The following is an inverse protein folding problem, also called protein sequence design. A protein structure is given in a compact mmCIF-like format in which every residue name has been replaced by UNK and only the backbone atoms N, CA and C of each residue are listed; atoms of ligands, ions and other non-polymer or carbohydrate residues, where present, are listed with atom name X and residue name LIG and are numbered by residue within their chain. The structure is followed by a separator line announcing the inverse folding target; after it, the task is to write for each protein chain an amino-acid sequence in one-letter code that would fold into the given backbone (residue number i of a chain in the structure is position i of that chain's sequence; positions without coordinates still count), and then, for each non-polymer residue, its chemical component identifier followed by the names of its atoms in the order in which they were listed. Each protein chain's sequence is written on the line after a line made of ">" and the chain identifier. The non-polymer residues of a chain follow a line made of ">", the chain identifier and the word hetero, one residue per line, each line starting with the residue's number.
data_IF_304598680313
#
_entry.id   IF_304598680313
#
_cell.length_a   1.000
_cell.length_b   1.000
_cell.length_c   1.000
_cell.angle_alpha   90.00
_cell.angle_beta   90.00
_cell.angle_gamma   90.00
#
_symmetry.space_group_name_H-M   'P 1'
#
loop_
_entity.id
_entity.type
_entity.pdbx_description
1 polymer ?
#
# COMPACT_ATOMS: atom_id res chain seq x y z
N UNK A 1 11.07 14.24 20.82
CA UNK A 1 9.68 14.42 19.67
C UNK A 1 9.04 13.73 19.39
N UNK A 2 7.50 14.08 19.42
CA UNK A 2 6.50 13.13 19.38
C UNK A 2 6.43 12.93 17.79
N UNK A 3 7.01 13.57 17.10
CA UNK A 3 7.03 13.30 15.82
C UNK A 3 6.09 13.60 14.84
N UNK A 4 5.32 14.37 14.86
CA UNK A 4 3.68 14.98 15.10
C UNK A 4 3.83 16.17 13.87
N UNK A 5 3.16 16.14 12.69
CA UNK A 5 3.64 16.74 11.80
C UNK A 5 2.07 17.14 11.19
N UNK A 6 1.78 17.98 9.79
CA UNK A 6 0.38 18.93 9.41
C UNK A 6 -0.52 17.74 9.27
N UNK A 7 -0.03 16.50 8.84
CA UNK A 7 -0.88 15.15 8.44
C UNK A 7 -1.24 14.50 9.70
N UNK A 8 -0.36 13.78 10.58
CA UNK A 8 -0.45 12.94 11.85
C UNK A 8 -1.24 13.72 12.96
N UNK A 9 -1.21 15.18 13.28
CA UNK A 9 -2.05 16.40 13.78
C UNK A 9 -3.09 16.36 12.88
N UNK A 10 -3.80 16.24 12.54
CA UNK A 10 -4.79 16.97 11.41
C UNK A 10 -6.23 16.60 12.13
N UNK A 11 -6.21 15.41 12.48
CA UNK A 11 -7.34 15.15 13.44
C UNK A 11 -7.24 13.92 14.19
N UNK A 12 -8.16 14.30 15.41
CA UNK A 12 -8.59 13.36 16.76
C UNK A 12 -9.62 12.53 16.64
N UNK A 13 -10.12 11.37 16.92
CA UNK A 13 -10.82 10.67 16.52
C UNK A 13 -11.89 11.14 18.27
N UNK A 14 -13.31 11.93 18.19
CA UNK A 14 -13.71 12.02 19.56
C UNK A 14 -14.78 11.44 19.86
N UNK A 15 -15.32 10.63 18.49
CA UNK A 15 -16.30 9.59 18.85
C UNK A 15 -16.48 8.26 17.76
N UNK A 16 -16.06 6.98 18.68
CA UNK A 16 -16.53 5.77 17.56
C UNK A 16 -17.70 5.09 17.79
N UNK A 17 -18.83 5.23 16.78
CA UNK A 17 -19.74 3.51 16.89
C UNK A 17 -19.08 2.46 15.79
N UNK A 18 -20.21 1.45 16.41
CA UNK A 18 -19.64 0.37 15.12
C UNK A 18 -19.68 0.86 13.54
N UNK A 19 -20.56 1.88 13.63
CA UNK A 19 -21.08 2.51 12.15
C UNK A 19 -19.91 3.75 11.49
N UNK A 20 -19.46 4.16 12.69
CA UNK A 20 -18.57 5.50 12.26
C UNK A 20 -18.27 5.98 13.09
N UNK A 21 -17.46 7.65 12.57
CA UNK A 21 -16.42 7.86 13.46
C UNK A 21 -16.98 9.28 13.64
N UNK A 22 -16.67 9.96 14.44
CA UNK A 22 -16.37 11.42 14.05
C UNK A 22 -15.24 12.19 14.56
N UNK A 23 -14.56 13.25 14.48
CA UNK A 23 -12.91 13.63 14.29
C UNK A 23 -13.03 15.06 14.84
N UNK A 24 -12.64 15.43 15.80
CA UNK A 24 -12.42 16.78 15.66
C UNK A 24 -11.17 17.45 14.86
N UNK A 25 -10.96 18.34 13.83
CA UNK A 25 -9.85 18.72 12.65
C UNK A 25 -8.91 20.05 13.59
N UNK A 26 -7.81 19.42 13.25
CA UNK A 26 -6.93 20.93 13.16
C UNK A 26 -7.41 22.07 13.03
N UNK A 27 -6.54 23.40 13.25
CA UNK A 27 -7.68 24.66 13.33
C UNK A 27 -6.71 25.07 11.81
N UNK A 28 -5.90 24.45 10.97
CA UNK A 28 -4.97 24.32 9.82
C UNK A 28 -5.95 23.92 8.65
N UNK A 29 -6.52 23.24 8.84
CA UNK A 29 -7.14 22.41 7.96
C UNK A 29 -8.77 23.27 7.37
N UNK A 30 -8.24 23.49 6.00
CA UNK A 30 -8.94 24.46 5.09
C UNK A 30 -10.23 23.97 4.40
N UNK A 31 -10.13 22.48 3.88
CA UNK A 31 -11.21 21.49 3.41
C UNK A 31 -11.06 20.21 4.27
N UNK A 32 -12.34 19.54 4.11
CA UNK A 32 -12.69 18.21 4.43
C UNK A 32 -13.62 17.47 3.46
N UNK A 33 -13.41 16.44 3.17
CA UNK A 33 -14.55 15.64 2.76
C UNK A 33 -13.96 14.25 2.77
N UNK A 34 -15.05 13.04 2.44
CA UNK A 34 -15.05 12.40 2.35
C UNK A 34 -15.14 11.38 1.33
N UNK A 35 -14.25 10.11 1.14
CA UNK A 35 -14.36 9.38 -0.32
C UNK A 35 -14.10 7.87 0.11
N UNK A 36 -14.71 7.10 -0.38
CA UNK A 36 -14.30 5.46 -0.55
C UNK A 36 -12.95 5.00 -1.09
N UNK A 37 -11.97 4.39 -0.82
CA UNK A 37 -11.45 3.71 -1.55
C UNK A 37 -11.22 2.90 -2.55
N UNK A 38 -12.68 2.11 -2.46
CA UNK A 38 -12.67 0.94 -3.69
C UNK A 38 -13.77 1.66 -4.39
N UNK A 39 -13.87 2.90 -4.73
CA UNK A 39 -14.44 3.28 -5.87
C UNK A 39 -13.41 4.82 -6.29
N UNK A 40 -12.38 4.35 -6.67
CA UNK A 40 -11.11 5.15 -7.06
C UNK A 40 -11.28 6.37 -8.03
N UNK A 41 -12.11 6.31 -8.79
CA UNK A 41 -13.23 7.18 -9.66
C UNK A 41 -14.22 7.95 -9.46
N UNK A 42 -14.68 8.20 -7.89
CA UNK A 42 -15.61 9.06 -7.48
C UNK A 42 -15.10 9.96 -6.72
N UNK A 43 -15.59 11.42 -6.68
CA UNK A 43 -14.84 12.22 -6.35
C UNK A 43 -15.14 12.14 -4.92
N UNK A 44 -14.64 13.08 -4.05
CA UNK A 44 -14.73 13.20 -2.01
C UNK A 44 -16.08 13.81 -2.02
N UNK A 45 -17.28 13.45 -1.47
CA UNK A 45 -18.52 14.56 -1.25
C UNK A 45 -17.45 15.18 -0.08
N UNK A 46 -18.43 16.95 0.25
CA UNK A 46 -18.35 17.30 1.63
C UNK A 46 -18.24 17.01 2.53
N UNK A 47 -17.61 16.89 3.82
CA UNK A 47 -17.90 16.60 5.08
C UNK A 47 -18.16 18.10 5.83
N UNK A 48 -19.29 17.94 6.58
CA UNK A 48 -19.78 19.09 7.17
C UNK A 48 -18.93 18.89 8.55
N UNK A 49 -18.79 20.26 9.14
CA UNK A 49 -17.79 20.35 10.55
C UNK A 49 -18.85 21.41 11.46
N UNK A 50 -18.85 21.02 12.11
CA UNK A 50 -19.50 21.93 13.59
C UNK A 50 -18.97 23.39 13.43
N UNK A 51 -19.37 23.85 14.45
CA UNK A 51 -18.64 25.27 15.07
C UNK A 51 -17.95 24.49 16.06
N UNK A 52 -17.75 23.40 16.31
CA UNK A 52 -16.93 22.99 17.76
C UNK A 52 -15.88 22.44 16.88
N UNK A 53 -15.77 22.07 15.45
CA UNK A 53 -14.62 21.78 14.70
C UNK A 53 -14.56 20.44 14.80
N UNK A 54 -16.17 19.40 15.05
CA UNK A 54 -16.17 18.53 14.84
C UNK A 54 -16.85 18.14 13.68
N UNK A 55 -16.40 17.10 12.82
CA UNK A 55 -16.75 16.80 11.92
C UNK A 55 -18.25 15.63 11.57
N UNK A 56 -19.26 16.13 11.07
CA UNK A 56 -20.39 15.00 10.61
C UNK A 56 -19.73 13.41 10.75
N UNK A 57 -20.88 12.07 11.14
CA UNK A 57 -20.21 11.13 11.27
C UNK A 57 -19.77 10.66 9.56
N UNK A 58 -18.21 10.06 9.70
CA UNK A 58 -17.88 9.66 8.78
C UNK A 58 -17.55 7.46 8.58
N UNK A 59 -18.91 7.06 7.98
CA UNK A 59 -18.96 5.54 8.15
C UNK A 59 -17.72 4.80 7.78
N UNK A 60 -17.16 4.00 8.43
CA UNK A 60 -16.09 3.01 9.57
C UNK A 60 -16.24 1.87 8.52
N UNK A 61 -15.31 1.42 7.95
CA UNK A 61 -14.99 -0.07 7.30
C UNK A 61 -15.89 -0.92 8.60
N UNK A 62 -16.55 -1.82 8.24
CA UNK A 62 -16.66 -2.93 8.80
C UNK A 62 -15.69 -3.97 8.98
N UNK A 63 -15.73 -4.09 10.37
CA UNK A 63 -15.36 -4.97 11.39
C UNK A 63 -14.64 -6.75 11.13
N UNK A 64 -15.98 -7.09 10.37
CA UNK A 64 -15.96 -8.49 9.62
C UNK A 64 -16.10 -8.00 8.17
N UNK A 65 -16.82 -9.59 7.87
CA UNK A 65 -17.58 -9.72 6.68
C UNK A 65 -16.63 -9.37 5.16
N UNK A 66 -17.44 -9.00 4.07
CA UNK A 66 -16.76 -8.55 2.90
C UNK A 66 -16.39 -6.99 2.46
N UNK A 67 -15.26 -6.60 1.92
CA UNK A 67 -14.64 -5.21 1.98
C UNK A 67 -15.35 -4.80 1.08
N UNK A 68 -16.99 -4.26 1.07
CA UNK A 68 -17.58 -3.33 -0.42
C UNK A 68 -17.06 -2.00 -0.34
N UNK A 69 -16.76 -0.97 1.18
CA UNK A 69 -16.50 -0.23 1.10
C UNK A 69 -15.54 0.06 2.15
N UNK A 70 -13.88 1.32 1.74
CA UNK A 70 -13.16 1.50 2.99
C UNK A 70 -12.66 3.04 3.02
N UNK A 71 -13.93 3.93 3.36
CA UNK A 71 -14.31 5.18 3.58
C UNK A 71 -13.33 5.71 4.74
N UNK A 72 -12.65 6.49 3.81
CA UNK A 72 -11.38 7.47 4.31
C UNK A 72 -12.00 9.11 5.07
N UNK A 73 -11.45 9.82 5.29
CA UNK A 73 -11.28 11.48 5.46
C UNK A 73 -10.39 11.66 4.09
N UNK A 74 -10.64 12.73 3.40
CA UNK A 74 -9.94 13.53 2.39
C UNK A 74 -9.59 14.63 2.99
N UNK A 75 -8.56 15.62 3.82
CA UNK A 75 -8.00 17.06 4.04
C UNK A 75 -7.58 17.39 3.25
N UNK A 76 -7.35 18.75 3.60
CA UNK A 76 -6.47 20.27 3.22
C UNK A 76 -6.40 20.80 3.95
N UNK A 77 -5.11 21.07 4.12
CA UNK A 77 -4.37 22.07 4.69
C UNK A 77 -4.56 23.32 4.20
N UNK A 78 -4.89 24.68 4.72
CA UNK A 78 -4.98 25.92 4.87
C UNK A 78 -3.53 26.46 3.43
N UNK A 79 -4.16 27.11 2.99
CA UNK A 79 -2.88 27.70 2.05
C UNK A 79 -1.98 28.92 3.04
N UNK A 80 -2.33 28.99 4.13
CA UNK A 80 -1.38 29.84 4.87
C UNK A 80 -0.36 29.24 5.81
N UNK A 81 -0.21 27.54 5.69
CA UNK A 81 1.02 26.72 5.58
C UNK A 81 1.75 26.76 4.75
N UNK A 82 2.99 26.56 4.89
CA UNK A 82 4.12 25.83 3.94
C UNK A 82 3.64 24.69 3.25
N UNK A 83 3.11 23.91 3.66
CA UNK A 83 3.06 22.31 4.13
C UNK A 83 1.47 22.29 3.30
N UNK A 84 1.58 22.75 2.42
CA UNK A 84 0.02 23.10 1.75
C UNK A 84 -0.15 21.88 1.11
N UNK A 85 -1.06 20.58 0.79
CA UNK A 85 -1.46 19.82 0.35
C UNK A 85 -2.34 18.68 0.98
N UNK A 86 -3.34 17.98 -0.07
CA UNK A 86 -4.61 17.46 -0.06
C UNK A 86 -3.94 15.90 0.69
N UNK A 87 -4.53 15.25 1.66
CA UNK A 87 -4.09 13.92 2.55
C UNK A 87 -5.25 13.25 2.47
N UNK A 88 -4.74 11.54 2.71
CA UNK A 88 -6.16 11.00 3.51
C UNK A 88 -5.54 10.41 4.59
N UNK A 89 -6.74 10.02 5.26
CA UNK A 89 -6.68 9.26 6.76
C UNK A 89 -7.68 8.37 7.21
N UNK A 90 -7.27 7.60 7.03
CA UNK A 90 -8.32 6.44 7.84
C UNK A 90 -8.12 5.84 9.07
N UNK A 91 -9.08 5.84 9.69
CA UNK A 91 -9.80 5.04 10.93
C UNK A 91 -9.63 3.70 11.11
N UNK A 92 -7.82 3.42 11.72
CA UNK A 92 -7.89 1.90 12.16
C UNK A 92 -8.27 1.79 13.54
N UNK A 93 -8.64 2.68 14.46
CA UNK A 93 -9.65 1.84 15.82
C UNK A 93 -8.63 2.74 16.80
N UNK A 94 -7.60 3.86 16.38
CA UNK A 94 -6.68 4.61 17.25
C UNK A 94 -7.17 5.62 17.51
N UNK A 95 -6.65 6.93 18.33
CA UNK A 95 -7.14 7.80 18.77
C UNK A 95 -6.93 9.32 17.55
N UNK A 96 -5.15 8.89 16.56
CA UNK A 96 -4.70 9.55 15.68
C UNK A 96 -5.34 8.20 14.99
N UNK A 97 -6.41 9.44 13.30
CA UNK A 97 -6.43 8.30 12.43
C UNK A 97 -4.63 8.20 11.24
N UNK A 98 -4.83 6.92 10.88
CA UNK A 98 -3.42 7.10 9.68
C UNK A 98 -3.10 7.65 8.71
N UNK A 99 -2.53 8.18 8.41
CA UNK A 99 -1.81 9.08 7.30
C UNK A 99 -1.76 7.58 5.85
N UNK A 100 -2.31 8.00 5.14
CA UNK A 100 -2.40 7.16 3.61
C UNK A 100 -0.79 7.70 2.57
N UNK A 101 -0.17 7.30 2.08
CA UNK A 101 0.79 7.83 1.43
C UNK A 101 1.02 6.78 0.32
N UNK A 102 1.72 7.31 -1.62
CA UNK A 102 2.28 5.94 -2.08
C UNK A 102 3.42 6.53 -2.99
N UNK A 103 4.09 5.43 -2.77
CA UNK A 103 5.21 5.56 -3.67
C UNK A 103 5.05 5.25 -4.82
N UNK A 104 4.98 5.55 -6.46
CA UNK A 104 5.13 5.32 -7.98
C UNK A 104 6.46 4.33 -7.71
N UNK A 105 6.25 3.42 -8.83
CA UNK A 105 7.73 3.05 -9.45
C UNK A 105 8.65 3.79 -9.73
N UNK A 106 10.22 3.28 -9.68
CA UNK A 106 11.27 4.37 -9.77
C UNK A 106 10.53 4.05 -10.73
N UNK A 107 11.11 5.60 -11.84
CA UNK A 107 11.45 5.92 -13.25
C UNK A 107 12.68 5.81 -13.54
N UNK A 108 13.19 5.57 -14.62
CA UNK A 108 14.07 5.14 -14.96
C UNK A 108 14.92 6.88 -15.06
N UNK A 109 16.30 6.39 -14.30
CA UNK A 109 16.95 7.58 -14.03
C UNK A 109 16.73 8.56 -12.79
N UNK A 110 15.21 8.47 -12.18
CA UNK A 110 14.82 9.38 -11.42
C UNK A 110 15.47 9.21 -10.16
N UNK A 111 16.10 9.68 -8.94
CA UNK A 111 16.13 9.53 -7.53
C UNK A 111 15.35 8.70 -6.64
N UNK A 112 15.78 8.03 -5.84
CA UNK A 112 14.41 7.94 -4.60
C UNK A 112 13.99 9.06 -4.65
N UNK A 113 12.59 9.02 -4.19
CA UNK A 113 11.64 9.92 -3.44
C UNK A 113 10.98 9.37 -2.39
N UNK A 114 10.75 10.62 -1.42
CA UNK A 114 9.42 10.19 -0.49
C UNK A 114 8.47 9.70 -0.97
N UNK A 115 7.52 9.29 -0.45
CA UNK A 115 5.95 9.05 -0.15
C UNK A 115 5.81 10.32 -0.77
N UNK A 116 4.30 9.52 -1.34
CA UNK A 116 3.41 11.23 -2.17
C UNK A 116 1.92 11.01 -1.55
N UNK A 117 1.51 12.06 -1.39
CA UNK A 117 0.27 11.94 -0.94
C UNK A 117 -0.89 11.10 -1.94
N UNK A 118 -1.43 10.24 -1.27
CA UNK A 118 -2.67 9.49 -1.82
C UNK A 118 -3.97 9.69 -2.19
N UNK A 119 -3.85 11.41 -2.54
CA UNK A 119 -5.05 12.06 -3.73
C UNK A 119 -4.72 11.83 -5.23
N UNK A 120 -3.33 11.01 -5.68
CA UNK A 120 -3.19 11.06 -6.92
C UNK A 120 -4.26 10.14 -7.84
N UNK A 121 -4.59 10.03 -9.09
CA UNK A 121 -4.83 8.92 -9.73
C UNK A 121 -4.31 7.71 -9.30
N UNK A 122 -3.19 7.40 -9.74
CA UNK A 122 -2.73 6.10 -9.10
C UNK A 122 -2.09 5.55 -8.16
N UNK A 123 -2.32 6.78 -7.25
CA UNK A 123 -2.42 6.32 -6.04
C UNK A 123 -3.77 5.48 -5.24
N UNK A 124 -4.60 6.43 -5.90
CA UNK A 124 -6.30 5.64 -5.50
C UNK A 124 -7.01 4.44 -5.96
N UNK A 125 -5.97 4.20 -7.50
CA UNK A 125 -5.93 2.87 -7.95
C UNK A 125 -5.42 1.51 -7.29
N UNK A 126 -3.89 2.15 -7.23
CA UNK A 126 -3.57 0.95 -6.17
C UNK A 126 -4.28 1.11 -4.54
N UNK A 127 -4.52 1.98 -3.69
CA UNK A 127 -5.14 1.53 -2.39
C UNK A 127 -6.56 1.22 -3.11
N UNK A 128 -7.62 1.54 -3.75
CA UNK A 128 -8.96 0.99 -4.15
C UNK A 128 -8.47 -0.58 -4.45
N UNK A 129 -7.03 -1.61 -4.88
CA UNK A 129 -6.65 -2.56 -4.65
C UNK A 129 -6.21 -3.35 -3.67
N UNK A 130 -5.93 -2.33 -2.29
CA UNK A 130 -5.65 -3.37 -1.31
C UNK A 130 -5.52 -2.59 0.10
N UNK A 131 -6.78 -1.31 -0.27
CA UNK A 131 -7.58 -1.15 1.13
C UNK A 131 -8.26 -2.45 2.24
N UNK A 132 -8.66 -3.33 1.73
CA UNK A 132 -9.07 -4.15 2.52
C UNK A 132 -7.83 -5.17 3.59
N UNK A 133 -6.65 -5.12 3.08
CA UNK A 133 -5.54 -5.47 3.89
C UNK A 133 -5.53 -4.79 4.90
N UNK A 134 -5.44 -3.53 5.15
CA UNK A 134 -5.80 -2.63 6.25
C UNK A 134 -6.52 -3.10 7.76
N UNK A 135 -7.50 -3.88 7.43
CA UNK A 135 -7.80 -4.37 8.05
C UNK A 135 -7.49 -5.32 8.86
N UNK A 136 -6.12 -5.64 8.84
CA UNK A 136 -5.28 -6.55 8.93
C UNK A 136 -4.02 -5.73 10.13
N UNK A 137 -4.12 -4.32 9.89
CA UNK A 137 -3.63 -3.50 10.91
C UNK A 137 -4.39 -2.52 11.61
N UNK A 138 -5.45 -2.74 11.95
CA UNK A 138 -6.63 -2.50 13.27
C UNK A 138 -5.85 -2.70 14.88
N UNK A 139 -6.40 -1.72 15.29
CA UNK A 139 -5.46 -1.34 16.80
C UNK A 139 -4.06 -1.65 16.96
N UNK A 140 -3.50 -1.37 15.82
CA UNK A 140 -1.98 -1.67 16.45
C UNK A 140 -0.71 -0.67 16.29
N UNK A 141 -1.36 0.77 16.42
CA UNK A 141 -1.25 1.75 16.73
C UNK A 141 -0.51 2.60 15.60
N UNK A 142 -1.04 1.97 14.43
CA UNK A 142 -0.52 2.66 13.16
C UNK A 142 -0.57 4.42 12.56
N UNK A 143 0.46 4.53 12.29
CA UNK A 143 0.94 6.38 12.32
C UNK A 143 0.53 6.72 10.75
N UNK A 144 1.26 6.34 10.01
CA UNK A 144 1.28 6.07 8.82
C UNK A 144 1.27 4.32 7.37
N UNK A 145 0.48 4.38 6.90
CA UNK A 145 0.71 3.53 5.92
C UNK A 145 1.03 3.95 4.71
N UNK A 146 2.19 3.42 3.65
CA UNK A 146 2.59 3.93 2.53
C UNK A 146 2.29 2.31 1.75
N UNK A 147 1.63 2.67 0.10
CA UNK A 147 1.86 1.72 -0.82
C UNK A 147 2.93 1.86 -1.44
N UNK A 148 3.83 1.08 -1.50
CA UNK A 148 5.32 1.52 -2.52
C UNK A 148 5.08 0.68 -3.86
N UNK A 149 4.09 0.76 -4.85
CA UNK A 149 4.95 0.24 -6.39
C UNK A 149 6.44 -0.06 -6.25
N UNK A 150 6.58 -1.62 -6.22
CA UNK A 150 8.10 -1.28 -6.66
C UNK A 150 8.85 -1.93 -7.53
N UNK A 151 7.62 -2.86 -8.50
CA UNK A 151 8.03 -3.73 -9.72
C UNK A 151 6.66 -3.91 -10.23
N UNK A 152 7.03 -3.37 -11.75
CA UNK A 152 5.85 -3.93 -12.96
C UNK A 152 6.24 -5.69 -13.32
N UNK A 153 5.25 -6.37 -13.54
CA UNK A 153 5.71 -7.84 -14.17
C UNK A 153 4.73 -7.93 -15.48
N UNK A 154 5.54 -7.78 -16.61
CA UNK A 154 4.93 -8.78 -17.47
C UNK A 154 4.54 -10.12 -17.49
N UNK A 155 3.68 -10.63 -17.46
CA UNK A 155 2.87 -11.97 -17.65
C UNK A 155 3.30 -12.68 -19.04
N UNK A 156 3.27 -13.94 -18.20
CA UNK A 156 3.53 -14.85 -19.18
C UNK A 156 2.52 -15.01 -20.23
N UNK A 157 3.32 -15.67 -21.37
CA UNK A 157 1.70 -15.39 -23.00
C UNK A 157 1.15 -14.62 -23.52
N UNK A 158 1.75 -13.42 -23.13
CA UNK A 158 1.56 -12.18 -23.87
C UNK A 158 0.28 -11.60 -23.30
N UNK A 159 0.58 -11.77 -21.57
CA UNK A 159 -0.74 -11.27 -20.46
C UNK A 159 -0.67 -9.70 -20.75
N UNK A 160 -1.51 -9.29 -19.70
CA UNK A 160 -1.28 -8.04 -19.37
C UNK A 160 -0.47 -7.50 -18.29
N UNK A 161 0.37 -6.61 -18.11
CA UNK A 161 1.13 -6.20 -16.82
C UNK A 161 0.26 -6.89 -15.65
N UNK A 162 1.31 -6.93 -14.75
CA UNK A 162 1.15 -6.94 -13.10
C UNK A 162 1.65 -6.21 -12.58
N UNK A 163 1.10 -5.59 -11.61
CA UNK A 163 2.01 -4.94 -10.35
C UNK A 163 2.38 -5.28 -9.23
N UNK A 164 3.65 -5.14 -8.24
CA UNK A 164 4.11 -5.71 -7.13
C UNK A 164 4.01 -4.27 -6.58
N UNK A 165 3.32 -4.49 -5.06
CA UNK A 165 3.43 -3.37 -4.25
C UNK A 165 3.55 -3.96 -2.86
N UNK A 166 4.40 -3.02 -2.32
CA UNK A 166 5.03 -3.29 -0.57
C UNK A 166 4.19 -2.54 0.14
N UNK A 167 3.51 -2.85 0.94
CA UNK A 167 2.12 -1.78 1.85
C UNK A 167 2.87 -1.75 3.32
N UNK A 168 3.97 -0.55 3.83
CA UNK A 168 3.97 -0.55 4.66
C UNK A 168 3.72 0.16 5.90
N UNK A 169 3.28 -0.74 7.03
CA UNK A 169 2.79 0.67 8.22
C UNK A 169 4.01 0.66 8.98
N UNK A 170 4.61 2.11 9.07
CA UNK A 170 4.85 2.76 10.42
C UNK A 170 3.71 2.54 11.82
N UNK A 171 4.87 2.30 12.44
CA UNK A 171 3.82 2.53 14.06
C UNK A 171 4.67 3.18 14.91
N UNK A 172 3.63 4.03 15.96
CA UNK A 172 4.25 4.89 16.98
C UNK A 172 5.27 4.18 17.62
N UNK A 173 5.18 2.28 18.02
CA UNK A 173 6.45 2.05 18.49
C UNK A 173 7.85 1.46 18.08
N UNK A 174 7.76 1.60 17.13
CA UNK A 174 8.47 2.14 15.64
C UNK A 174 9.08 0.73 14.94
N UNK A 175 8.93 -0.22 15.19
CA UNK A 175 8.78 -1.61 14.10
C UNK A 175 7.36 -1.39 13.48
N UNK A 176 7.67 -1.82 12.01
CA UNK A 176 7.00 -1.60 11.03
C UNK A 176 6.71 -2.65 10.64
N UNK A 177 5.46 -2.67 10.07
CA UNK A 177 5.19 -3.95 9.21
C UNK A 177 5.06 -4.24 8.05
N UNK A 178 5.38 -5.03 6.99
CA UNK A 178 4.94 -5.20 5.48
C UNK A 178 4.07 -5.69 5.27
N UNK A 179 3.32 -5.79 3.99
CA UNK A 179 2.45 -6.47 3.48
C UNK A 179 3.03 -6.13 2.20
N UNK A 180 3.67 -7.54 1.49
CA UNK A 180 3.79 -7.93 -0.08
C UNK A 180 2.60 -8.29 -1.10
N UNK A 181 1.91 -7.61 -1.87
CA UNK A 181 0.85 -7.46 -2.54
C UNK A 181 1.17 -8.04 -4.21
N UNK A 182 0.39 -9.01 -4.66
CA UNK A 182 0.60 -9.05 -6.35
C UNK A 182 -0.70 -8.35 -6.93
N UNK A 183 -0.74 -7.62 -7.81
CA UNK A 183 -1.90 -6.92 -8.06
C UNK A 183 -1.70 -7.60 -9.38
N UNK A 184 -2.45 -8.31 -9.75
CA UNK A 184 -3.14 -9.06 -11.03
C UNK A 184 -3.69 -8.11 -12.10
N UNK A 185 -3.74 -8.76 -13.26
CA UNK A 185 -5.15 -7.76 -14.28
C UNK A 185 -5.92 -8.14 -13.67
N UNK A 186 -7.40 -6.99 -13.52
CA UNK A 186 -8.54 -7.20 -12.48
C UNK A 186 -9.53 -6.87 -13.64
N UNK A 187 -11.40 -7.56 -13.47
CA UNK A 187 -12.27 -6.87 -14.26
C UNK A 187 -11.96 -5.44 -13.69
N UNK A 188 -12.17 -5.16 -12.54
CA UNK A 188 -12.83 -4.12 -11.95
C UNK A 188 -11.53 -3.34 -11.26
N UNK A 189 -11.30 -1.83 -11.08
CA UNK A 189 -10.49 -1.12 -10.44
C UNK A 189 -10.53 -1.12 -9.04
N UNK A 190 -10.89 -2.08 -8.39
CA UNK A 190 -10.94 -2.42 -6.49
C UNK A 190 -10.82 -3.78 -6.44
N UNK A 191 -10.83 -4.64 -7.60
CA UNK A 191 -10.68 -5.96 -7.06
C UNK A 191 -9.68 -6.24 -6.55
N UNK A 192 -9.83 -7.29 -5.09
CA UNK A 192 -8.36 -7.10 -4.18
C UNK A 192 -7.32 -7.55 -4.54
N UNK A 193 -6.03 -7.46 -4.50
CA UNK A 193 -5.00 -7.82 -4.52
C UNK A 193 -4.60 -8.96 -4.29
N UNK A 194 -3.61 -10.09 -4.26
CA UNK A 194 -3.23 -10.69 -3.41
C UNK A 194 -2.09 -11.04 -2.42
N UNK A 195 -2.59 -10.87 -1.13
CA UNK A 195 -1.28 -10.68 -0.29
C UNK A 195 -0.27 -11.76 -0.38
N UNK A 196 0.71 -11.64 -0.94
CA UNK A 196 1.84 -12.95 -0.76
C UNK A 196 2.60 -12.84 0.70
N UNK A 197 3.00 -11.98 1.31
CA UNK A 197 3.93 -12.49 2.55
C UNK A 197 3.27 -11.33 3.39
N UNK A 198 3.25 -11.23 4.82
CA UNK A 198 2.79 -10.21 6.06
C UNK A 198 4.47 -10.76 6.84
N UNK A 199 4.60 -9.52 6.96
CA UNK A 199 6.03 -9.72 8.04
C UNK A 199 5.78 -8.67 8.66
N UNK A 200 6.04 -8.47 10.23
CA UNK A 200 6.16 -7.62 10.97
C UNK A 200 7.81 -7.37 11.79
N UNK A 201 8.21 -6.57 12.54
CA UNK A 201 9.70 -6.14 13.03
C UNK A 201 10.60 -6.12 11.79
N UNK A 202 10.09 -5.68 10.87
CA UNK A 202 11.42 -5.55 9.70
C UNK A 202 10.97 -3.84 9.02
N UNK A 203 12.38 -3.77 8.34
CA UNK A 203 12.95 -2.45 7.89
C UNK A 203 12.63 -2.36 6.34
N UNK A 204 11.54 -3.53 5.83
CA UNK A 204 11.55 -3.42 4.94
C UNK A 204 10.86 -2.72 4.15
N UNK A 205 11.15 -1.78 2.78
CA UNK A 205 9.99 -1.19 1.76
C UNK A 205 10.12 0.46 2.96
N UNK A 206 10.87 0.56 3.87
CA UNK A 206 11.78 1.58 4.20
C UNK A 206 12.90 2.11 3.22
N UNK A 207 13.29 3.61 4.18
CA UNK A 207 14.66 3.96 3.94
C UNK A 207 15.60 3.51 4.50
N UNK A 208 15.68 2.13 5.03
CA UNK A 208 16.23 1.47 5.84
C UNK A 208 16.12 0.02 5.32
N UNK A 209 14.74 -0.28 4.47
CA UNK A 209 15.36 -1.61 3.98
C UNK A 209 14.72 -1.26 2.63
N UNK A 210 15.74 -0.71 1.74
CA UNK A 210 15.44 -0.60 0.71
C UNK A 210 15.40 -1.79 -0.67
N UNK A 211 15.55 -2.94 -0.22
CA UNK A 211 15.28 -3.89 -1.63
C UNK A 211 14.61 -4.87 -1.13
N UNK A 212 13.78 -5.16 -1.69
CA UNK A 212 12.49 -6.53 -1.72
C UNK A 212 12.64 -7.23 -2.87
N UNK A 213 12.71 -8.50 -2.58
CA UNK A 213 12.70 -9.67 -4.07
C UNK A 213 11.26 -10.47 -3.11
N UNK A 214 10.23 -10.31 -4.06
CA UNK A 214 8.98 -11.42 -3.70
C UNK A 214 8.40 -12.64 -4.82
N UNK A 215 7.69 -13.43 -4.17
CA UNK A 215 6.99 -14.50 -5.79
C UNK A 215 5.95 -14.91 -5.12
N UNK A 216 5.08 -15.52 -6.48
CA UNK A 216 4.18 -16.03 -6.52
C UNK A 216 3.90 -17.57 -7.32
N UNK A 217 3.26 -18.14 -7.03
CA UNK A 217 2.61 -19.07 -8.38
C UNK A 217 1.37 -18.53 -8.41
N UNK A 218 1.36 -18.38 -10.41
CA UNK A 218 0.32 -17.71 -10.99
C UNK A 218 -0.12 -18.77 -11.82
N UNK A 219 -0.97 -18.41 -12.49
CA UNK A 219 -2.10 -19.34 -13.58
C UNK A 219 -2.44 -18.87 -14.27
N UNK A 220 -1.79 -19.04 -15.33
CA UNK A 220 -1.97 -17.88 -17.03
C UNK A 220 -3.49 -18.59 -17.36
N UNK A 221 -4.25 -17.86 -18.11
CA UNK A 221 -5.76 -18.36 -19.06
C UNK A 221 -5.85 -19.53 -19.68
N UNK A 222 -4.38 -20.15 -20.03
CA UNK A 222 -4.45 -20.87 -20.49
C UNK A 222 -4.07 -22.46 -19.59
N UNK A 223 -4.53 -22.18 -18.68
CA UNK A 223 -4.48 -23.06 -17.55
C UNK A 223 -2.79 -23.63 -17.27
N UNK A 224 -2.12 -22.99 -17.44
CA UNK A 224 -0.39 -23.20 -17.00
C UNK A 224 0.17 -22.89 -16.04
N UNK A 225 0.70 -23.20 -15.02
CA UNK A 225 1.60 -22.47 -13.74
C UNK A 225 2.80 -21.98 -14.46
N UNK A 226 3.38 -20.70 -13.73
CA UNK A 226 4.35 -20.25 -13.50
C UNK A 226 4.84 -19.84 -11.84
N UNK A 227 6.09 -19.59 -11.70
CA UNK A 227 6.46 -19.08 -10.13
C UNK A 227 7.05 -17.80 -11.35
N UNK A 228 6.35 -16.34 -10.30
CA UNK A 228 6.61 -15.37 -10.71
C UNK A 228 7.40 -14.75 -9.63
N UNK A 229 8.47 -13.86 -10.11
CA UNK A 229 9.05 -13.45 -8.94
C UNK A 229 9.67 -12.15 -9.70
N UNK A 230 9.67 -11.26 -8.46
CA UNK A 230 9.73 -9.83 -9.14
C UNK A 230 10.71 -8.60 -7.93
N UNK A 231 11.33 -8.29 -8.31
CA UNK A 231 12.37 -7.21 -7.24
C UNK A 231 12.37 -5.92 -7.52
N UNK A 232 13.02 -5.08 -6.54
CA UNK A 232 13.04 -3.41 -6.49
C UNK A 232 13.97 -2.94 -7.32
N UNK A 233 13.79 -1.49 -7.55
CA UNK A 233 14.92 -1.08 -8.90
C UNK A 233 16.70 -1.30 -8.74
N UNK A 234 16.89 -1.95 -7.46
CA UNK A 234 18.33 -2.38 -7.12
C UNK A 234 18.66 -4.07 -8.16
N UNK A 235 17.71 -4.51 -7.98
CA UNK A 235 18.03 -6.34 -8.94
C UNK A 235 18.04 -6.13 -9.94
N UNK A 236 19.13 -6.61 -10.37
CA UNK A 236 20.06 -7.38 -11.63
C UNK A 236 20.16 -8.43 -12.11
N UNK A 237 19.45 -9.29 -11.62
CA UNK A 237 19.03 -10.85 -12.10
C UNK A 237 18.36 -11.47 -11.06
N UNK A 238 17.13 -12.28 -10.91
CA UNK A 238 16.58 -13.16 -10.35
C UNK A 238 16.99 -14.61 -10.74
N UNK A 239 17.02 -15.57 -9.38
CA UNK A 239 17.36 -16.90 -9.81
C UNK A 239 15.91 -17.85 -8.87
N UNK A 240 15.67 -18.86 -9.80
CA UNK A 240 14.61 -19.59 -9.29
C UNK A 240 15.60 -21.38 -8.86
N UNK A 241 15.15 -21.91 -7.77
CA UNK A 241 16.21 -23.18 -7.66
C UNK A 241 15.23 -23.80 -6.68
N UNK A 242 14.84 -25.26 -6.99
CA UNK A 242 14.36 -26.07 -6.20
C UNK A 242 13.77 -27.03 -7.20
N UNK A 243 12.94 -27.59 -7.08
CA UNK A 243 11.80 -28.69 -8.03
C UNK A 243 11.98 -28.31 -9.59
N UNK A 244 12.05 -26.49 -9.85
CA UNK A 244 11.91 -26.37 -11.03
C UNK A 244 13.37 -24.90 -10.95
N UNK A 245 14.26 -24.89 -11.80
CA UNK A 245 14.63 -23.82 -12.00
C UNK A 245 15.15 -22.63 -12.95
N UNK A 246 15.59 -21.50 -13.20
CA UNK A 246 15.55 -20.61 -14.00
C UNK A 246 16.10 -19.75 -13.44
N UNK A 247 16.50 -18.60 -14.39
CA UNK A 247 17.03 -17.61 -13.86
C UNK A 247 17.05 -16.43 -15.04
N UNK A 248 16.60 -14.87 -14.79
CA UNK A 248 16.63 -13.75 -15.68
C UNK A 248 17.37 -12.79 -15.52
N UNK A 249 18.20 -11.90 -16.31
CA UNK A 249 18.59 -10.89 -16.20
C UNK A 249 17.69 -9.81 -15.95
N UNK A 250 17.80 -9.16 -15.29
CA UNK A 250 17.00 -7.99 -14.62
C UNK A 250 15.80 -8.15 -13.34
N UNK A 251 14.80 -7.05 -13.29
CA UNK A 251 14.06 -7.10 -11.95
C UNK A 251 12.97 -7.64 -11.96
N UNK A 252 12.55 -8.80 -13.08
CA UNK A 252 11.22 -9.70 -12.90
C UNK A 252 12.06 -11.24 -13.31
N UNK A 253 10.96 -12.16 -12.99
CA UNK A 253 11.41 -13.92 -13.23
C UNK A 253 10.26 -14.33 -13.79
N UNK A 254 9.66 -15.07 -14.49
CA UNK A 254 8.55 -15.89 -15.09
C UNK A 254 9.36 -17.43 -15.28
N UNK A 255 9.09 -18.50 -14.78
CA UNK A 255 9.78 -19.56 -14.66
C UNK A 255 8.12 -20.74 -14.51
N UNK A 256 8.16 -21.64 -15.56
CA UNK A 256 6.98 -22.52 -15.59
C UNK A 256 7.05 -23.43 -14.58
N UNK A 257 6.57 -23.99 -13.92
CA UNK A 257 6.61 -24.74 -12.92
C UNK A 257 4.84 -25.48 -12.83
N UNK A 258 4.97 -26.64 -11.86
CA UNK A 258 3.93 -27.20 -11.53
C UNK A 258 3.31 -26.21 -10.63
N UNK A 259 1.97 -26.10 -10.35
CA UNK A 259 1.18 -25.53 -9.67
C UNK A 259 1.78 -24.89 -8.17
N UNK A 260 1.89 -26.29 -7.17
CA UNK A 260 2.52 -26.41 -5.83
C UNK A 260 4.15 -26.47 -5.74
N UNK A 261 4.61 -26.01 -6.66
CA UNK A 261 6.14 -26.51 -6.90
C UNK A 261 6.77 -25.69 -5.58
N UNK A 262 7.81 -26.64 -5.06
CA UNK A 262 9.00 -25.68 -4.03
C UNK A 262 10.08 -24.70 -4.24
N UNK A 263 9.94 -24.09 -4.61
CA UNK A 263 10.60 -22.96 -5.29
C UNK A 263 11.44 -22.03 -4.50
N UNK A 264 12.77 -21.59 -4.56
CA UNK A 264 13.34 -20.33 -3.32
C UNK A 264 14.19 -19.41 -4.59
N UNK A 265 13.34 -18.36 -4.29
CA UNK A 265 13.75 -16.92 -5.37
C UNK A 265 15.08 -16.40 -4.54
N UNK A 266 15.61 -16.30 -5.13
CA UNK A 266 17.07 -15.01 -4.98
C UNK A 266 17.72 -14.07 -5.94
N UNK A 267 17.83 -12.86 -5.22
CA UNK A 267 18.38 -11.63 -6.60
C UNK A 267 19.29 -11.35 -6.56
N UNK A 268 20.12 -10.98 -7.33
CA UNK A 268 21.73 -10.17 -7.08
C UNK A 268 21.38 -8.69 -7.52
N UNK A 269 22.29 -8.27 -6.51
CA UNK A 269 22.19 -6.22 -6.72
C UNK A 269 22.82 -5.90 -6.83
N UNK A 270 22.59 -4.59 -8.26
CA UNK A 270 23.80 -3.45 -8.94
C UNK A 270 25.04 -3.26 -7.56
N UNK A 271 24.89 -2.77 -6.76
CA UNK A 271 25.43 -2.62 -5.93
C UNK A 271 26.68 -3.70 -4.49
N UNK A 272 26.30 -5.01 -6.04
CA UNK A 272 26.15 -6.34 -4.63
C UNK A 272 25.61 -6.91 -3.65
N UNK A 273 26.05 -7.91 -3.40
CA UNK A 273 25.16 -8.71 -2.41
C UNK A 273 23.68 -9.34 -3.24
N UNK A 274 22.92 -10.07 -2.32
CA UNK A 274 22.21 -10.56 -2.60
C UNK A 274 20.88 -10.79 -1.64
N UNK A 275 19.32 -10.83 -2.07
CA UNK A 275 18.28 -10.45 -1.62
C UNK A 275 17.65 -12.36 -1.38
N UNK A 276 17.02 -12.77 -0.66
CA UNK A 276 16.06 -14.09 -0.83
C UNK A 276 14.82 -13.31 -0.50
N UNK A 277 13.99 -14.36 -1.17
CA UNK A 277 12.16 -13.24 -1.27
C UNK A 277 11.91 -13.66 -0.16
N UNK A 278 10.83 -12.48 0.27
CA UNK A 278 9.77 -12.77 1.13
C UNK A 278 8.60 -13.34 1.44
N UNK A 279 8.53 -14.19 2.10
CA UNK A 279 7.69 -15.13 2.31
C UNK A 279 6.55 -14.83 3.54
#
# INVERSE_FOLDING_TARGET
>A
TDDADVTTGAAVVVSRTADGARFLLAPWIAESTTRDLLAPDTPGRPLEVGPDGVTAEVPRPAAGGACETWPVLQLRSSERIVEKHAFLLTDLGELAPTHLTYMPKPGRGTPARQPREATGPDALLAWARTACSLRTLAGSGVRSVNNWAFAEQKLPEGGASAEWVCTRADTWRGPGRVLVQFLAPAASPADPATVIADRDDTALCSKFGQHVLAGTHWRADSGRWYVLGAGSRAVTGIRATGEVSGAAGGPTLAVRAPRDADVELTASLREGGTLTAVH
#
